data_IF_218432024217
#
_entry.id   IF_218432024217
#
_cell.length_a   1.000
_cell.length_b   1.000
_cell.length_c   1.000
_cell.angle_alpha   90.00
_cell.angle_beta   90.00
_cell.angle_gamma   90.00
#
_symmetry.space_group_name_H-M   'P 1'
#
loop_
_entity.id
_entity.type
_entity.pdbx_description
1 polymer ?
#
# COMPACT_ATOMS: atom_id res chain seq x y z
N UNK A 1 -35.73 -71.70 -24.43
CA UNK A 1 -36.41 -70.68 -25.94
C UNK A 1 -36.37 -69.07 -24.71
N UNK A 2 -35.53 -68.30 -26.16
CA UNK A 2 -35.88 -66.80 -25.78
C UNK A 2 -35.01 -66.00 -25.06
N UNK A 3 -33.69 -65.90 -25.71
CA UNK A 3 -33.15 -64.54 -25.20
C UNK A 3 -33.73 -63.70 -25.65
N UNK A 4 -33.23 -62.46 -24.71
CA UNK A 4 -33.17 -60.72 -25.25
C UNK A 4 -32.65 -60.08 -24.01
N UNK A 5 -30.95 -60.31 -23.81
CA UNK A 5 -30.44 -58.74 -24.13
C UNK A 5 -31.12 -57.34 -23.80
N UNK A 6 -30.63 -56.93 -22.87
CA UNK A 6 -30.25 -55.70 -22.61
C UNK A 6 -29.40 -55.26 -21.82
N UNK A 7 -28.37 -54.37 -21.72
CA UNK A 7 -27.54 -53.81 -20.79
C UNK A 7 -28.45 -52.31 -20.64
N UNK A 8 -28.22 -52.69 -19.28
CA UNK A 8 -27.79 -50.90 -18.40
C UNK A 8 -26.99 -51.25 -18.00
N UNK A 9 -25.59 -50.50 -18.49
CA UNK A 9 -24.54 -50.06 -17.46
C UNK A 9 -25.08 -48.81 -16.81
N UNK A 10 -25.09 -48.06 -15.92
CA UNK A 10 -25.16 -47.19 -15.56
C UNK A 10 -24.02 -46.22 -15.18
N UNK A 11 -23.50 -45.98 -15.95
CA UNK A 11 -22.21 -44.96 -15.35
C UNK A 11 -22.71 -43.81 -14.78
N UNK A 12 -22.21 -43.88 -13.22
CA UNK A 12 -22.53 -42.74 -12.84
C UNK A 12 -21.42 -41.68 -12.73
N UNK A 13 -21.64 -40.57 -13.38
CA UNK A 13 -20.78 -39.77 -13.69
C UNK A 13 -20.62 -38.48 -12.79
N UNK A 14 -19.28 -38.92 -12.49
CA UNK A 14 -19.04 -37.93 -11.25
C UNK A 14 -19.28 -36.14 -11.87
N UNK A 15 -19.81 -35.66 -10.58
CA UNK A 15 -20.33 -34.02 -10.95
C UNK A 15 -19.13 -33.50 -9.39
N UNK A 16 -17.91 -32.97 -9.28
CA UNK A 16 -17.40 -33.01 -8.66
C UNK A 16 -17.75 -31.33 -9.00
N UNK A 17 -18.48 -30.93 -8.11
CA UNK A 17 -18.64 -28.92 -8.42
C UNK A 17 -17.45 -28.68 -7.17
N UNK A 18 -16.47 -27.96 -8.05
CA UNK A 18 -15.59 -27.14 -8.03
C UNK A 18 -16.48 -26.10 -7.45
N UNK A 19 -16.76 -25.09 -6.32
CA UNK A 19 -17.57 -24.14 -6.35
C UNK A 19 -16.44 -23.21 -6.42
N UNK A 20 -15.75 -22.62 -7.07
CA UNK A 20 -15.45 -21.24 -7.39
C UNK A 20 -15.55 -20.07 -6.30
N UNK A 21 -15.01 -20.22 -5.46
CA UNK A 21 -15.31 -19.19 -4.53
C UNK A 21 -14.73 -17.80 -4.97
N UNK A 22 -15.61 -16.92 -5.94
CA UNK A 22 -14.77 -15.64 -6.09
C UNK A 22 -14.83 -14.83 -4.62
N UNK A 23 -13.16 -14.77 -5.04
CA UNK A 23 -12.84 -14.01 -4.02
C UNK A 23 -13.09 -12.66 -3.88
N UNK A 24 -14.47 -11.96 -3.30
CA UNK A 24 -15.13 -10.96 -3.74
C UNK A 24 -14.02 -9.68 -2.51
N UNK A 25 -13.22 -9.96 -3.67
CA UNK A 25 -11.63 -8.72 -3.68
C UNK A 25 -12.20 -7.69 -3.91
N UNK A 26 -13.36 -6.92 -3.12
CA UNK A 26 -13.02 -5.33 -3.86
C UNK A 26 -11.96 -4.75 -3.40
N UNK A 27 -10.53 -5.17 -4.34
CA UNK A 27 -9.51 -4.31 -4.18
C UNK A 27 -10.03 -3.09 -4.41
N UNK A 28 -10.81 -2.22 -3.72
CA UNK A 28 -10.93 -0.72 -3.60
C UNK A 28 -9.81 -0.31 -4.17
N UNK A 29 -9.65 0.30 -5.60
CA UNK A 29 -8.48 0.60 -6.52
C UNK A 29 -8.39 2.69 -6.30
N UNK A 30 -8.72 2.29 -5.02
CA UNK A 30 -8.46 3.88 -4.31
C UNK A 30 -7.42 4.71 -3.57
N UNK A 31 -6.17 4.24 -4.41
CA UNK A 31 -4.77 5.18 -3.72
C UNK A 31 -4.70 6.39 -4.76
N UNK A 32 -4.82 8.11 -3.86
CA UNK A 32 -4.32 9.00 -4.30
C UNK A 32 -3.27 9.13 -4.53
N UNK A 33 -1.98 7.76 -4.80
CA UNK A 33 -0.79 7.84 -5.47
C UNK A 33 -1.50 8.19 -7.14
N UNK A 34 -2.70 7.43 -7.50
CA UNK A 34 -3.00 6.94 -9.48
C UNK A 34 -3.27 8.30 -9.87
N UNK A 35 -3.79 9.54 -9.01
CA UNK A 35 -3.81 10.55 -9.40
C UNK A 35 -2.82 11.66 -9.46
N UNK A 36 -1.54 11.17 -8.96
CA UNK A 36 -0.63 11.94 -8.71
C UNK A 36 0.04 12.48 -10.19
N UNK A 37 0.49 13.34 -10.50
CA UNK A 37 1.16 13.79 -11.58
C UNK A 37 2.90 13.89 -11.38
N UNK A 38 3.56 14.28 -12.26
CA UNK A 38 4.90 14.37 -12.33
C UNK A 38 5.54 15.55 -11.17
N UNK A 39 4.55 16.60 -10.81
CA UNK A 39 4.92 17.78 -9.94
C UNK A 39 4.53 17.44 -8.96
N UNK A 40 3.36 16.40 -8.72
CA UNK A 40 2.85 16.08 -7.20
C UNK A 40 3.96 14.92 -6.47
N UNK A 41 4.38 14.25 -7.56
CA UNK A 41 5.41 13.42 -7.08
C UNK A 41 6.69 13.85 -6.51
N UNK A 42 7.30 15.13 -6.97
CA UNK A 42 8.56 16.10 -6.55
C UNK A 42 8.02 16.75 -5.48
N UNK A 43 7.04 17.27 -5.13
CA UNK A 43 6.70 18.07 -3.90
C UNK A 43 6.35 17.21 -3.16
N UNK A 44 6.05 16.26 -3.33
CA UNK A 44 5.97 14.91 -2.01
C UNK A 44 6.82 14.36 -2.10
N UNK A 45 7.50 14.11 -2.45
CA UNK A 45 8.79 13.72 -1.95
C UNK A 45 10.37 13.95 -1.92
N UNK A 46 10.12 15.60 -1.65
CA UNK A 46 10.97 16.39 -1.81
C UNK A 46 10.46 17.25 -0.07
N UNK A 47 9.55 17.14 0.15
CA UNK A 47 8.66 17.28 1.36
C UNK A 47 9.15 16.28 2.58
N UNK A 48 8.86 14.42 2.04
CA UNK A 48 9.06 13.50 2.73
C UNK A 48 10.69 13.68 3.15
N UNK A 49 11.53 13.73 2.10
CA UNK A 49 13.03 13.32 2.41
C UNK A 49 13.31 14.95 3.31
N UNK A 50 13.01 15.89 3.44
CA UNK A 50 13.10 17.08 3.82
C UNK A 50 12.90 16.47 5.56
N UNK A 51 11.50 15.96 5.79
CA UNK A 51 10.96 15.87 7.08
C UNK A 51 11.59 14.00 7.49
N UNK A 52 12.74 13.29 7.05
CA UNK A 52 13.45 12.21 6.82
C UNK A 52 14.99 12.90 7.49
N UNK A 53 15.23 13.72 6.76
CA UNK A 53 16.50 14.58 7.33
C UNK A 53 16.51 15.24 8.26
N UNK A 54 15.61 15.87 8.45
CA UNK A 54 15.20 17.05 9.65
C UNK A 54 14.54 17.24 10.61
N UNK A 55 13.20 16.16 10.40
CA UNK A 55 12.30 16.50 11.30
C UNK A 55 12.08 15.86 12.74
N UNK A 56 11.77 16.59 13.41
CA UNK A 56 11.67 16.15 15.28
C UNK A 56 10.32 15.38 15.16
N UNK A 57 10.45 14.20 16.70
CA UNK A 57 9.18 13.99 16.86
C UNK A 57 7.88 14.55 17.19
N UNK A 58 7.04 14.48 16.56
CA UNK A 58 5.01 15.31 16.51
C UNK A 58 5.72 16.27 15.52
N UNK A 59 6.89 16.33 14.67
CA UNK A 59 6.81 17.53 13.47
C UNK A 59 6.01 17.33 12.28
N UNK A 60 5.38 18.34 11.35
CA UNK A 60 4.47 17.80 10.27
C UNK A 60 5.03 18.61 9.39
N UNK A 61 5.10 17.87 8.22
CA UNK A 61 5.80 18.26 6.57
C UNK A 61 4.32 18.50 5.79
N UNK A 62 4.13 19.47 5.24
CA UNK A 62 2.97 19.44 4.27
C UNK A 62 3.94 19.82 2.84
N UNK A 63 2.55 19.05 1.88
CA UNK A 63 3.32 19.84 0.88
C UNK A 63 1.38 20.19 -0.30
N UNK A 64 1.29 20.63 -0.56
CA UNK A 64 0.57 21.32 -1.59
C UNK A 64 0.12 21.70 -3.06
N UNK A 65 0.47 20.88 -4.12
CA UNK A 65 -0.01 21.50 -5.28
C UNK A 65 -1.11 22.26 -6.23
N UNK A 66 -0.79 23.60 -6.20
CA UNK A 66 -1.93 24.55 -6.17
C UNK A 66 -2.63 24.25 -7.49
N UNK A 67 -1.42 23.58 -8.90
CA UNK A 67 -2.36 23.34 -10.05
C UNK A 67 -3.01 22.27 -10.22
N UNK A 68 -2.94 21.11 -9.26
CA UNK A 68 -3.68 20.08 -8.92
C UNK A 68 -5.10 20.31 -7.95
N UNK A 69 -5.02 20.95 -6.67
CA UNK A 69 -5.16 20.74 -5.86
C UNK A 69 -4.43 19.44 -4.52
N UNK A 70 -3.81 18.81 -5.19
CA UNK A 70 -3.69 17.33 -4.47
C UNK A 70 -2.21 17.96 -3.59
N UNK A 71 -2.81 16.77 -1.85
CA UNK A 71 -1.91 17.84 -0.80
C UNK A 71 -1.33 16.28 -0.02
N UNK A 72 -0.63 16.91 0.58
CA UNK A 72 -0.52 15.99 1.20
C UNK A 72 0.68 16.05 3.11
N UNK A 73 0.76 14.92 3.84
CA UNK A 73 1.58 15.61 5.05
C UNK A 73 2.33 14.22 5.08
N UNK A 74 3.66 14.78 6.07
CA UNK A 74 4.28 13.57 6.82
C UNK A 74 4.49 14.15 8.29
N UNK A 75 4.06 13.22 9.41
CA UNK A 75 4.02 13.53 10.67
C UNK A 75 5.24 12.32 10.93
N UNK A 76 6.76 13.27 11.93
CA UNK A 76 7.23 12.10 12.39
C UNK A 76 6.99 11.47 13.46
N UNK A 77 6.74 10.32 13.44
CA UNK A 77 5.88 9.56 14.66
C UNK A 77 7.04 9.67 16.09
N UNK A 78 7.96 9.44 15.22
CA UNK A 78 9.07 8.73 16.09
C UNK A 78 10.79 8.52 14.93
N UNK A 79 12.16 8.71 15.58
CA UNK A 79 13.38 8.66 15.25
C UNK A 79 13.73 7.41 15.82
N UNK A 80 14.27 6.03 15.36
CA UNK A 80 14.99 5.19 15.69
C UNK A 80 16.36 4.17 15.63
N UNK A 81 17.13 3.54 15.90
CA UNK A 81 18.25 3.14 15.38
C UNK A 81 18.03 1.88 15.28
N UNK A 82 18.17 1.48 14.16
CA UNK A 82 18.31 -0.17 13.61
C UNK A 82 19.23 -0.64 13.17
N UNK A 83 19.82 -1.71 13.56
CA UNK A 83 21.05 -2.15 13.06
C UNK A 83 22.23 -1.08 12.60
N UNK A 84 22.46 -0.08 13.48
CA UNK A 84 23.70 1.01 13.21
C UNK A 84 22.67 2.15 12.53
N UNK A 85 21.28 1.74 11.59
CA UNK A 85 21.10 2.95 11.02
C UNK A 85 19.79 3.81 11.58
N UNK A 86 20.00 5.42 11.28
CA UNK A 86 18.86 6.50 11.28
C UNK A 86 18.16 5.75 10.60
N UNK A 87 16.63 5.50 11.77
CA UNK A 87 15.11 5.28 10.79
C UNK A 87 14.38 6.11 11.33
N UNK A 88 12.98 6.35 10.96
CA UNK A 88 12.22 7.29 11.49
C UNK A 88 10.45 6.47 10.75
N UNK A 89 9.70 6.39 11.77
CA UNK A 89 8.49 6.26 11.14
C UNK A 89 7.44 7.55 11.03
N UNK A 90 6.86 7.50 9.94
CA UNK A 90 6.43 8.65 9.28
C UNK A 90 4.95 8.46 9.07
N UNK A 91 4.21 9.45 10.16
CA UNK A 91 2.52 8.99 9.70
C UNK A 91 2.26 9.92 7.57
N UNK A 92 1.90 9.16 7.16
CA UNK A 92 1.78 9.84 6.07
C UNK A 92 0.27 9.67 5.33
N UNK A 93 -0.34 11.15 5.16
CA UNK A 93 -1.59 11.50 4.47
C UNK A 93 -1.71 11.78 3.32
N UNK A 94 -2.37 11.22 2.03
CA UNK A 94 -2.56 12.24 0.65
C UNK A 94 -3.83 12.09 0.68
N UNK A 95 -4.32 13.39 0.00
CA UNK A 95 -5.32 13.57 -0.50
C UNK A 95 -5.65 13.67 -2.19
N UNK A 96 -5.66 13.40 -3.22
CA UNK A 96 -6.10 13.71 -4.72
C UNK A 96 -7.16 13.01 -5.14
N UNK A 97 -7.67 13.99 -6.08
CA UNK A 97 -9.07 13.45 -6.68
C UNK A 97 -10.22 13.44 -5.91
N UNK A 98 -10.68 11.97 -5.43
CA UNK A 98 -11.84 11.66 -5.03
C UNK A 98 -11.11 11.05 -3.62
N UNK A 99 -9.80 10.54 -3.82
CA UNK A 99 -9.15 9.48 -3.30
C UNK A 99 -8.30 10.04 -2.07
N UNK A 100 -8.28 9.43 -0.35
CA UNK A 100 -7.42 9.98 0.67
C UNK A 100 -6.93 8.62 1.13
N UNK A 101 -5.65 8.63 1.20
CA UNK A 101 -5.08 7.70 2.09
C UNK A 101 -4.33 7.78 3.14
N UNK A 102 -4.39 7.27 4.42
CA UNK A 102 -3.13 6.63 5.14
C UNK A 102 -2.38 6.20 6.11
N UNK A 103 -1.18 6.14 6.11
CA UNK A 103 -0.28 4.82 6.96
C UNK A 103 1.08 5.30 7.28
N UNK A 104 1.26 4.57 8.17
CA UNK A 104 2.71 4.65 8.87
C UNK A 104 3.24 3.96 8.55
N UNK A 105 4.62 4.36 8.12
CA UNK A 105 5.92 3.90 7.64
C UNK A 105 7.13 3.61 8.08
N UNK A 106 8.28 2.95 7.98
CA UNK A 106 9.59 3.23 8.45
C UNK A 106 10.34 2.97 7.58
N UNK A 107 11.02 3.94 7.58
CA UNK A 107 12.34 4.94 6.64
C UNK A 107 13.36 4.77 7.21
N UNK A 108 14.61 3.76 6.69
CA UNK A 108 15.96 3.80 7.26
C UNK A 108 16.77 4.34 5.91
N UNK A 109 17.49 5.21 6.97
CA UNK A 109 19.03 5.71 6.36
C UNK A 109 20.02 4.90 5.53
N UNK A 110 20.35 4.14 4.34
CA UNK A 110 21.46 3.43 3.68
C UNK A 110 22.60 4.10 3.87
N UNK A 111 23.63 3.35 3.98
CA UNK A 111 24.94 3.36 4.14
C UNK A 111 25.47 4.41 2.55
N UNK A 112 24.72 4.52 1.86
CA UNK A 112 24.66 5.69 1.22
C UNK A 112 24.33 6.98 0.88
N UNK A 113 23.70 7.26 2.07
CA UNK A 113 22.56 8.30 2.67
C UNK A 113 21.25 8.47 2.09
N UNK A 114 21.01 7.61 1.13
CA UNK A 114 19.48 7.47 0.82
C UNK A 114 18.64 6.97 2.22
N UNK A 115 17.41 7.29 1.62
CA UNK A 115 16.55 7.00 2.68
C UNK A 115 15.40 5.82 1.81
N UNK A 116 15.20 4.96 2.27
CA UNK A 116 14.39 3.66 1.78
C UNK A 116 13.14 3.11 3.07
N UNK A 117 12.15 2.85 2.51
CA UNK A 117 10.84 2.51 3.24
C UNK A 117 11.14 0.96 3.35
N UNK A 118 11.00 0.73 4.97
CA UNK A 118 11.16 -0.81 5.00
C UNK A 118 9.83 -1.71 5.23
N UNK A 119 8.50 -0.65 4.92
CA UNK A 119 7.26 -1.08 4.99
C UNK A 119 6.77 -0.47 6.12
N UNK A 120 5.93 -1.12 7.10
CA UNK A 120 4.81 -0.32 7.40
C UNK A 120 5.56 -0.98 9.15
N UNK A 121 5.24 0.50 9.87
CA UNK A 121 5.78 0.75 11.04
C UNK A 121 5.03 0.30 12.08
N UNK A 122 5.86 -0.72 13.09
CA UNK A 122 5.38 -1.63 14.05
C UNK A 122 4.79 -0.92 15.27
N UNK A 123 3.01 -1.35 14.89
CA UNK A 123 2.42 -0.34 16.48
C UNK A 123 3.34 -0.57 17.77
N UNK A 124 2.82 0.68 18.16
CA UNK A 124 3.81 0.65 19.76
C UNK A 124 3.22 -0.24 20.54
#
# INVERSE_FOLDING_TARGET
MNTIKNLVAVITLMALTASASALGLRLEESTPIKYFTKEDWSQAKQVAKTALEQGKPDETFDWHNESTGHSGSYTVLRQVEIDGRSCRDLLIKHQAGPANARGDYRFCQMQSGEWKTMGRAPSN
#
